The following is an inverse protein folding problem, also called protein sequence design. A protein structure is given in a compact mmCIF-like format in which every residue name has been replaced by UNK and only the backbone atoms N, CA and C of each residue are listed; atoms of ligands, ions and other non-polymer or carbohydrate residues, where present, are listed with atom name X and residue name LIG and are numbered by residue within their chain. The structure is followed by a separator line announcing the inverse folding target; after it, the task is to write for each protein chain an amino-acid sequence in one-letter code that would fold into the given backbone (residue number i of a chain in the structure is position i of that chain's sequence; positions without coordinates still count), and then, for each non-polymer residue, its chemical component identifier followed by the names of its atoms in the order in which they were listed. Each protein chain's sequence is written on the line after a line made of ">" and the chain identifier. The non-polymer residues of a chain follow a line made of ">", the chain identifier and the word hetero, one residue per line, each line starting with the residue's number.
data_IF_962134498652
#
_entry.id   IF_962134498652
#
_cell.length_a   1.000
_cell.length_b   1.000
_cell.length_c   1.000
_cell.angle_alpha   90.00
_cell.angle_beta   90.00
_cell.angle_gamma   90.00
#
_symmetry.space_group_name_H-M   'P 1'
#
loop_
_entity.id
_entity.type
_entity.pdbx_description
1 polymer ?
#
# COMPACT_ATOMS: atom_id res chain seq x y z
N UNK A 1 7.27 -4.91 -5.01
CA UNK A 1 6.52 -3.84 -5.20
C UNK A 1 6.02 -3.51 -4.35
N UNK A 2 5.55 -2.13 -3.93
CA UNK A 2 5.16 -1.71 -2.68
C UNK A 2 3.66 -1.13 -2.78
N UNK A 3 3.29 -1.38 -1.69
CA UNK A 3 1.42 -0.88 -1.14
C UNK A 3 1.36 -0.36 -0.35
N UNK A 4 0.99 0.59 -0.17
CA UNK A 4 0.90 1.50 0.87
C UNK A 4 -0.47 1.91 1.06
N UNK A 5 -1.08 1.34 2.21
CA UNK A 5 -2.33 1.88 3.04
C UNK A 5 -2.76 2.64 4.07
N UNK A 6 -3.13 3.27 4.43
CA UNK A 6 -3.67 4.03 5.49
C UNK A 6 -4.35 2.69 6.77
N UNK A 7 -5.39 1.92 6.68
CA UNK A 7 -6.15 1.36 6.93
C UNK A 7 -5.25 -0.32 7.44
N UNK A 8 -4.81 -0.51 8.81
CA UNK A 8 -3.81 -1.56 9.20
C UNK A 8 -4.95 -2.61 9.10
N UNK A 9 -6.11 -2.90 9.53
CA UNK A 9 -7.03 -3.96 9.30
C UNK A 9 -7.49 -4.49 7.67
N UNK A 10 -6.90 -3.44 7.01
CA UNK A 10 -7.27 -3.49 5.06
C UNK A 10 -5.87 -4.23 5.12
N UNK A 11 -4.62 -4.33 5.63
CA UNK A 11 -3.46 -5.03 5.07
C UNK A 11 -3.30 -6.31 5.95
N UNK A 12 -4.36 -6.55 7.08
CA UNK A 12 -4.35 -7.62 7.77
C UNK A 12 -5.34 -8.41 7.10
N UNK A 13 -6.08 -8.17 6.66
CA UNK A 13 -7.37 -9.02 6.02
C UNK A 13 -6.49 -9.47 4.72
N UNK A 14 -6.08 -8.24 3.86
CA UNK A 14 -5.08 -8.58 2.54
C UNK A 14 -4.35 -9.84 3.15
N UNK A 15 -3.51 -10.10 4.16
CA UNK A 15 -2.94 -11.16 4.61
C UNK A 15 -3.53 -12.36 4.81
N UNK A 16 -4.49 -12.30 5.58
CA UNK A 16 -5.54 -13.55 5.98
C UNK A 16 -6.11 -14.10 5.04
N UNK A 17 -6.52 -13.30 3.98
CA UNK A 17 -7.88 -13.97 3.03
C UNK A 17 -7.46 -13.73 1.92
N UNK A 18 -6.03 -13.57 1.13
CA UNK A 18 -5.78 -13.33 -0.18
C UNK A 18 -3.90 -13.43 -0.27
N UNK A 19 -3.74 -14.03 0.83
CA UNK A 19 -1.89 -14.29 0.68
C UNK A 19 -1.36 -13.69 -0.15
N UNK A 20 -1.16 -12.20 0.69
CA UNK A 20 -0.57 -10.80 0.20
C UNK A 20 0.69 -10.80 0.99
N UNK A 21 0.90 -11.74 1.84
CA UNK A 21 2.49 -12.15 2.82
C UNK A 21 3.07 -12.63 1.49
N UNK A 22 2.90 -13.62 0.67
CA UNK A 22 3.77 -14.21 0.14
C UNK A 22 3.94 -13.43 -1.36
N UNK A 23 2.93 -12.83 -1.76
CA UNK A 23 3.49 -11.66 -2.93
C UNK A 23 4.98 -11.54 -2.97
N UNK A 24 5.53 -11.16 -4.01
CA UNK A 24 6.76 -10.39 -3.58
C UNK A 24 5.97 -8.15 -3.52
N UNK A 25 5.38 -8.18 -2.45
CA UNK A 25 4.74 -7.01 -2.02
C UNK A 25 5.40 -6.69 -0.62
N UNK A 26 5.87 -5.54 -0.89
CA UNK A 26 6.18 -4.91 0.42
C UNK A 26 4.62 -3.83 0.90
N UNK A 27 4.14 -3.99 2.09
CA UNK A 27 3.33 -3.18 2.64
C UNK A 27 3.43 -2.43 3.38
N UNK A 28 3.47 -0.90 2.99
CA UNK A 28 3.24 0.18 4.49
C UNK A 28 2.28 0.50 5.10
N UNK A 29 2.21 0.62 6.27
CA UNK A 29 1.08 1.01 6.76
C UNK A 29 1.31 2.56 7.30
N UNK A 30 0.56 3.66 5.76
CA UNK A 30 0.87 5.16 5.66
C UNK A 30 -0.18 6.06 5.09
N UNK A 31 -0.15 7.14 5.48
CA UNK A 31 -0.59 8.07 4.17
C UNK A 31 0.14 7.72 2.61
N UNK A 32 -0.55 7.51 1.86
CA UNK A 32 0.32 7.83 0.36
C UNK A 32 1.13 8.79 -0.48
N UNK A 33 0.66 9.91 0.31
CA UNK A 33 1.40 11.14 0.06
C UNK A 33 2.43 11.57 1.06
N UNK A 34 2.26 10.91 2.28
CA UNK A 34 3.41 11.30 3.41
C UNK A 34 4.75 10.09 3.08
N UNK A 35 4.35 8.75 2.00
CA UNK A 35 4.94 8.25 1.52
C UNK A 35 5.95 8.17 0.08
N UNK A 36 4.88 9.00 -0.44
CA UNK A 36 5.89 9.65 -1.84
C UNK A 36 6.47 10.66 -1.15
N UNK A 37 6.24 11.62 -0.61
CA UNK A 37 7.10 12.65 -0.01
C UNK A 37 8.40 12.03 0.54
N UNK A 38 8.26 11.31 0.83
CA UNK A 38 10.19 10.66 2.02
C UNK A 38 10.55 9.57 1.62
N UNK A 39 9.84 8.66 0.70
CA UNK A 39 10.61 7.98 0.21
C UNK A 39 11.67 8.31 -0.71
N UNK A 40 13.08 7.49 -0.76
CA UNK A 40 14.23 7.57 -1.84
C UNK A 40 13.92 7.08 -2.98
N UNK A 41 12.85 6.11 -2.98
CA UNK A 41 12.73 5.24 -4.18
C UNK A 41 12.17 5.92 -5.58
N UNK A 42 12.50 5.75 -6.59
CA UNK A 42 12.09 5.93 -7.58
C UNK A 42 11.06 4.46 -8.24
N UNK A 43 9.52 5.07 -8.45
CA UNK A 43 8.68 4.28 -9.90
C UNK A 43 8.84 4.52 -10.78
N UNK A 44 8.77 3.41 -12.10
CA UNK A 44 8.10 3.23 -13.18
C UNK A 44 6.76 3.63 -13.61
N UNK A 45 6.15 2.60 -12.73
CA UNK A 45 4.62 2.85 -12.34
C UNK A 45 3.90 3.09 -11.07
N UNK A 46 3.35 4.36 -11.02
CA UNK A 46 2.61 4.60 -9.76
C UNK A 46 0.99 4.38 -10.45
N UNK A 47 0.24 3.47 -9.65
CA UNK A 47 -0.88 3.24 -9.16
C UNK A 47 -1.66 3.89 -8.10
N UNK A 48 -2.75 4.31 -8.43
CA UNK A 48 -3.53 5.16 -7.36
C UNK A 48 -5.14 4.91 -7.44
N UNK A 49 -4.94 3.73 -6.44
CA UNK A 49 -6.13 3.29 -6.16
C UNK A 49 -6.94 4.29 -4.84
N UNK A 50 -7.72 5.18 -4.89
CA UNK A 50 -8.04 6.10 -3.16
C UNK A 50 -9.61 6.12 -3.71
N UNK A 51 -10.37 5.35 -2.19
CA UNK A 51 -11.93 5.72 -1.85
C UNK A 51 -12.07 7.05 -1.54
N UNK A 52 -12.73 7.76 -2.65
CA UNK A 52 -13.32 9.02 -1.53
C UNK A 52 -14.45 8.77 -0.96
N UNK A 53 -15.70 8.82 -0.08
CA UNK A 53 -16.68 8.77 0.69
C UNK A 53 -17.67 10.14 -0.16
N UNK A 54 -19.17 10.03 -0.52
CA UNK A 54 -19.50 10.63 -1.01
C UNK A 54 -19.66 12.62 -0.38
#
# INVERSE_FOLDING_TARGET
>A
MDGVELDSEIIKAGNTFFDMAGANLKTYNMDGRSFLKTTDKRYDIVIIDAYKQP
#
